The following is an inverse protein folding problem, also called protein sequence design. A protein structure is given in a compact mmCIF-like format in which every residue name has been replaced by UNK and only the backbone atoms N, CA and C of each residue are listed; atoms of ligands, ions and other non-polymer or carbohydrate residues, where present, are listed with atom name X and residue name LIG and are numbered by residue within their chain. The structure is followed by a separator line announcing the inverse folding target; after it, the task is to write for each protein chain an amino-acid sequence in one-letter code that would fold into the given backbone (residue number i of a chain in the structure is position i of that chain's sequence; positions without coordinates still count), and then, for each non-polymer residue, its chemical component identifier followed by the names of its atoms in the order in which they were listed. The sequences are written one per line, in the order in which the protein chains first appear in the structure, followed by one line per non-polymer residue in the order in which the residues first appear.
data_IF_186948969685
#
_entry.id   IF_186948969685
#
_cell.length_a   1.000
_cell.length_b   1.000
_cell.length_c   1.000
_cell.angle_alpha   90.00
_cell.angle_beta   90.00
_cell.angle_gamma   90.00
#
_symmetry.space_group_name_H-M   'P 1'
#
loop_
_entity.id
_entity.type
_entity.pdbx_description
1 polymer ?
#
# COMPACT_ATOMS: atom_id res chain seq x y z
N UNK A 1 -18.15 20.37 -21.38
CA UNK A 1 -17.60 22.05 -21.28
C UNK A 1 -15.99 21.48 -21.57
N UNK A 2 -15.26 20.49 -21.65
CA UNK A 2 -13.94 20.68 -22.47
C UNK A 2 -14.04 20.98 -23.98
N UNK A 3 -14.66 19.86 -24.36
CA UNK A 3 -14.70 20.04 -26.20
C UNK A 3 -15.72 22.03 -26.59
N UNK A 4 -16.09 22.60 -25.47
CA UNK A 4 -16.61 23.78 -25.44
C UNK A 4 -15.15 24.40 -25.08
N UNK A 5 -14.57 24.46 -24.27
CA UNK A 5 -13.93 25.56 -23.87
C UNK A 5 -12.57 25.43 -24.97
N UNK A 6 -12.09 24.32 -25.48
CA UNK A 6 -11.07 24.11 -26.86
C UNK A 6 -11.34 24.61 -27.96
N UNK A 7 -12.69 25.55 -27.90
CA UNK A 7 -13.28 26.19 -28.86
C UNK A 7 -13.65 27.64 -28.79
N UNK A 8 -13.64 27.96 -27.61
CA UNK A 8 -14.24 29.53 -27.58
C UNK A 8 -12.70 30.64 -27.22
N UNK A 9 -13.07 31.91 -27.69
CA UNK A 9 -11.94 32.80 -27.95
C UNK A 9 -11.73 33.32 -27.13
N UNK A 10 -9.88 33.51 -26.92
CA UNK A 10 -8.71 33.30 -26.11
C UNK A 10 -9.30 35.05 -25.40
N UNK A 11 -9.44 35.45 -24.18
CA UNK A 11 -9.70 36.24 -23.72
C UNK A 11 -10.97 36.69 -23.39
N UNK A 12 -12.52 36.11 -23.89
CA UNK A 12 -13.81 36.31 -24.02
C UNK A 12 -14.65 36.32 -22.60
N UNK A 13 -15.06 37.04 -22.15
CA UNK A 13 -16.05 36.41 -21.46
C UNK A 13 -17.16 35.32 -21.09
N UNK A 14 -17.25 34.74 -22.53
CA UNK A 14 -17.64 33.83 -22.91
C UNK A 14 -16.54 32.09 -22.05
N UNK A 15 -15.31 32.72 -22.31
CA UNK A 15 -14.37 31.87 -21.81
C UNK A 15 -14.30 31.66 -20.22
N UNK A 16 -14.34 33.04 -19.53
CA UNK A 16 -14.43 33.23 -18.14
C UNK A 16 -15.36 32.58 -17.87
N UNK A 17 -16.48 32.28 -18.31
CA UNK A 17 -17.97 32.01 -17.71
C UNK A 17 -17.65 30.17 -18.16
N UNK A 18 -17.23 29.68 -19.49
CA UNK A 18 -17.00 28.30 -19.68
C UNK A 18 -16.03 27.44 -18.57
N UNK A 19 -15.25 28.40 -17.84
CA UNK A 19 -14.33 27.99 -17.13
C UNK A 19 -14.59 27.77 -15.87
N UNK A 20 -15.46 28.74 -15.08
CA UNK A 20 -16.26 28.70 -14.21
C UNK A 20 -17.33 27.43 -13.79
N UNK A 21 -18.10 27.50 -14.86
CA UNK A 21 -18.61 26.33 -15.10
C UNK A 21 -18.10 25.12 -15.38
N UNK A 22 -16.76 24.91 -15.58
CA UNK A 22 -15.91 23.54 -16.07
C UNK A 22 -15.34 23.25 -14.57
N UNK A 23 -15.35 24.18 -13.79
CA UNK A 23 -14.35 24.26 -12.60
C UNK A 23 -15.86 23.78 -11.33
N UNK A 24 -16.61 24.36 -11.60
CA UNK A 24 -17.97 23.91 -10.82
C UNK A 24 -18.75 22.31 -11.10
N UNK A 25 -18.44 22.31 -12.25
CA UNK A 25 -18.78 20.49 -12.56
C UNK A 25 -17.68 20.01 -12.09
N UNK A 26 -16.32 20.09 -12.40
CA UNK A 26 -15.26 19.32 -11.26
C UNK A 26 -15.16 19.28 -10.11
N UNK A 27 -16.08 19.93 -9.43
CA UNK A 27 -16.49 20.26 -7.81
C UNK A 27 -17.35 19.16 -7.73
N UNK A 28 -18.35 19.28 -8.48
CA UNK A 28 -19.40 18.00 -8.64
C UNK A 28 -19.06 17.29 -8.19
N UNK A 29 -18.15 16.50 -9.75
CA UNK A 29 -18.03 15.11 -9.76
C UNK A 29 -17.31 14.66 -8.76
N UNK A 30 -15.81 15.56 -8.38
CA UNK A 30 -15.16 15.07 -7.06
C UNK A 30 -16.09 14.45 -6.05
N UNK A 31 -17.02 15.45 -5.72
CA UNK A 31 -18.28 15.48 -4.30
C UNK A 31 -18.95 13.91 -4.74
N UNK A 32 -19.24 13.21 -5.88
CA UNK A 32 -20.26 12.55 -6.10
C UNK A 32 -19.32 11.66 -6.53
N UNK A 33 -17.93 11.35 -6.96
CA UNK A 33 -17.38 10.80 -7.00
C UNK A 33 -16.87 10.25 -5.72
N UNK A 34 -16.40 10.87 -4.12
CA UNK A 34 -16.36 10.41 -2.85
C UNK A 34 -17.60 9.90 -1.82
N UNK A 35 -18.76 10.61 -2.61
CA UNK A 35 -19.87 9.70 -2.14
C UNK A 35 -19.95 8.66 -2.71
N UNK A 36 -19.39 8.23 -3.54
CA UNK A 36 -19.84 6.66 -4.31
C UNK A 36 -18.65 5.71 -3.41
N UNK A 37 -17.64 6.18 -3.47
CA UNK A 37 -16.38 5.86 -2.55
C UNK A 37 -16.89 5.57 -0.98
N UNK A 38 -17.36 6.36 -0.92
CA UNK A 38 -17.42 6.46 0.50
C UNK A 38 -19.24 5.38 0.99
N UNK A 39 -19.57 5.43 0.29
CA UNK A 39 -20.99 4.33 -0.12
C UNK A 39 -20.15 2.83 -0.40
N UNK A 40 -19.46 2.57 -1.08
CA UNK A 40 -18.73 1.12 -1.46
C UNK A 40 -18.10 0.76 -0.10
N UNK A 41 -17.38 1.62 0.45
CA UNK A 41 -16.87 1.46 1.72
C UNK A 41 -17.68 0.84 2.92
N UNK A 42 -18.25 1.94 2.95
CA UNK A 42 -19.66 1.39 3.73
C UNK A 42 -20.25 0.26 4.34
N UNK A 43 -20.47 0.13 2.67
CA UNK A 43 -21.06 -1.21 2.13
C UNK A 43 -20.03 -2.54 2.73
N UNK A 44 -18.94 -2.47 2.39
CA UNK A 44 -17.65 -3.16 2.72
C UNK A 44 -17.02 -3.45 3.93
N UNK A 45 -17.50 -2.69 4.93
CA UNK A 45 -17.26 -2.33 6.02
C UNK A 45 -18.46 -3.33 6.89
N UNK A 46 -19.67 -3.17 6.55
CA UNK A 46 -20.82 -4.04 6.95
C UNK A 46 -20.99 -5.13 6.46
N UNK A 47 -20.57 -5.61 5.27
CA UNK A 47 -20.22 -7.18 4.56
C UNK A 47 -19.10 -7.99 5.80
N UNK A 48 -18.43 -7.07 6.01
CA UNK A 48 -17.18 -7.59 6.66
C UNK A 48 -17.43 -7.67 8.35
N UNK A 49 -17.86 -7.22 8.83
CA UNK A 49 -18.85 -6.80 10.22
C UNK A 49 -19.38 -8.14 10.55
N UNK A 50 -20.51 -8.56 9.33
CA UNK A 50 -21.41 -9.63 9.13
C UNK A 50 -21.24 -11.20 9.85
N UNK A 51 -19.53 -11.16 8.97
CA UNK A 51 -18.42 -12.18 9.35
C UNK A 51 -18.01 -12.37 10.55
N UNK A 52 -18.01 -11.02 11.36
CA UNK A 52 -16.73 -11.28 12.08
C UNK A 52 -17.84 -11.65 13.15
N UNK A 53 -16.97 -12.15 14.14
CA UNK A 53 -17.57 -12.93 15.75
C UNK A 53 -16.62 -12.64 16.83
N UNK A 54 -16.93 -11.58 17.85
CA UNK A 54 -15.62 -11.26 18.56
C UNK A 54 -15.40 -12.40 19.81
N UNK A 55 -14.65 -12.75 20.43
CA UNK A 55 -14.21 -13.47 21.85
C UNK A 55 -13.70 -12.96 22.58
N UNK A 56 -12.76 -11.73 22.36
CA UNK A 56 -12.38 -10.13 22.88
C UNK A 56 -13.55 -9.54 22.88
N UNK A 57 -12.92 -7.90 23.50
CA UNK A 57 -13.80 -6.83 23.62
C UNK A 57 -14.11 -6.46 22.15
N UNK A 58 -15.50 -6.30 21.89
CA UNK A 58 -15.84 -5.78 20.73
C UNK A 58 -14.85 -4.82 20.25
N UNK A 59 -14.73 -4.05 19.23
CA UNK A 59 -14.35 -3.28 18.33
C UNK A 59 -15.53 -3.10 17.13
N UNK A 60 -15.77 -1.71 17.10
CA UNK A 60 -16.59 -1.22 16.18
C UNK A 60 -16.23 -0.99 15.01
N UNK A 61 -16.27 -2.21 13.68
CA UNK A 61 -15.69 -2.22 12.37
C UNK A 61 -16.05 -1.10 11.63
N UNK A 62 -18.18 -0.41 11.76
CA UNK A 62 -18.19 0.35 10.59
C UNK A 62 -18.14 1.59 11.45
N UNK A 63 -17.02 2.59 10.34
CA UNK A 63 -17.10 3.64 11.18
C UNK A 63 -16.27 4.86 9.70
N UNK A 64 -16.95 5.89 9.90
CA UNK A 64 -16.95 6.95 8.35
C UNK A 64 -15.40 7.34 8.03
N UNK A 65 -14.63 6.80 8.84
CA UNK A 65 -13.16 7.12 7.54
C UNK A 65 -12.57 5.69 8.23
N UNK A 66 -12.81 4.53 8.12
CA UNK A 66 -12.14 3.11 7.99
C UNK A 66 -12.93 2.83 7.03
N UNK A 67 -11.59 2.13 5.94
CA UNK A 67 -11.67 0.90 4.95
C UNK A 67 -10.85 0.03 5.07
N UNK A 68 -11.15 -1.04 4.19
CA UNK A 68 -10.26 -2.03 4.35
C UNK A 68 -8.96 -1.58 3.18
N UNK A 69 -7.86 -2.06 3.80
CA UNK A 69 -6.84 -1.66 3.17
C UNK A 69 -5.70 -3.34 2.52
N UNK A 70 -6.20 -4.41 3.48
CA UNK A 70 -5.47 -5.93 2.97
C UNK A 70 -6.63 -6.69 3.51
N UNK A 71 -6.88 -7.80 3.26
CA UNK A 71 -7.43 -9.20 3.88
C UNK A 71 -6.15 -10.08 3.62
N UNK A 72 -6.23 -11.29 3.95
CA UNK A 72 -6.07 -12.88 3.64
C UNK A 72 -5.18 -13.40 4.70
N UNK A 73 -5.12 -14.86 4.47
CA UNK A 73 -5.05 -15.81 5.10
C UNK A 73 -3.14 -15.74 5.31
N UNK A 74 -2.51 -16.21 6.36
CA UNK A 74 -1.43 -16.23 6.86
C UNK A 74 -1.23 -17.49 7.78
N UNK A 75 -0.22 -18.13 8.03
CA UNK A 75 0.34 -19.43 9.31
C UNK A 75 1.02 -18.82 10.17
N UNK A 76 0.32 -18.42 11.17
CA UNK A 76 0.81 -18.32 12.86
C UNK A 76 1.22 -19.50 12.66
N UNK A 77 2.95 -19.23 13.28
CA UNK A 77 3.75 -20.19 13.79
C UNK A 77 3.79 -20.10 15.76
N UNK A 78 3.61 -21.35 16.21
CA UNK A 78 3.56 -21.42 17.82
C UNK A 78 4.83 -21.03 17.90
N UNK A 79 5.51 -20.25 18.96
CA UNK A 79 6.97 -20.20 19.43
C UNK A 79 6.98 -21.54 20.33
N UNK A 80 7.95 -21.57 20.96
CA UNK A 80 8.78 -22.86 22.10
C UNK A 80 8.44 -22.85 23.34
N UNK A 81 7.04 -22.38 23.30
CA UNK A 81 6.23 -22.22 24.77
C UNK A 81 6.02 -23.94 25.47
N UNK A 82 6.60 -24.32 26.06
CA UNK A 82 7.26 -25.15 26.63
C UNK A 82 5.76 -26.35 27.23
N UNK A 83 5.28 -27.40 26.85
CA UNK A 83 4.21 -27.99 27.06
C UNK A 83 5.02 -29.62 26.50
N UNK A 84 5.29 -29.90 28.11
CA UNK A 84 5.87 -31.34 28.30
C UNK A 84 4.52 -32.39 28.17
N UNK A 85 3.72 -31.95 27.41
CA UNK A 85 2.32 -32.88 27.42
C UNK A 85 2.64 -32.86 25.58
N UNK A 86 2.87 -34.55 26.03
CA UNK A 86 2.55 -35.50 24.26
C UNK A 86 1.30 -35.05 23.41
N UNK A 87 1.18 -34.47 22.71
CA UNK A 87 0.39 -34.35 21.75
C UNK A 87 0.46 -33.39 20.40
N UNK A 88 0.77 -34.00 19.39
CA UNK A 88 0.88 -33.23 18.69
C UNK A 88 0.75 -32.23 17.96
N UNK A 89 0.50 -30.84 18.34
CA UNK A 89 0.14 -29.34 17.94
C UNK A 89 0.55 -29.10 17.16
N UNK A 90 -0.17 -29.06 15.59
CA UNK A 90 0.17 -28.40 14.56
C UNK A 90 1.37 -27.40 14.67
N UNK A 91 2.43 -27.33 13.98
CA UNK A 91 3.83 -26.01 14.85
C UNK A 91 3.06 -24.83 13.76
N UNK A 92 2.46 -24.96 12.81
CA UNK A 92 1.39 -23.14 12.38
C UNK A 92 -0.40 -23.96 12.44
N UNK A 93 -0.39 -22.77 12.48
CA UNK A 93 -2.17 -22.61 12.70
C UNK A 93 -2.40 -21.36 11.76
N UNK A 94 -3.50 -21.90 10.72
CA UNK A 94 -3.96 -20.81 9.68
C UNK A 94 -4.69 -19.74 10.79
N UNK A 95 -4.29 -18.18 10.28
CA UNK A 95 -4.73 -17.23 10.89
C UNK A 95 -5.34 -16.69 9.44
N UNK A 96 -6.31 -15.53 9.82
CA UNK A 96 -6.86 -14.35 8.58
C UNK A 96 -7.00 -13.40 9.03
N UNK A 97 -6.14 -11.82 8.41
CA UNK A 97 -5.84 -10.60 8.69
C UNK A 97 -6.73 -9.80 8.18
N UNK A 98 -7.48 -9.43 8.83
CA UNK A 98 -8.43 -7.72 8.22
C UNK A 98 -7.76 -6.59 8.77
N UNK A 99 -6.66 -6.26 8.00
CA UNK A 99 -6.22 -4.78 7.80
C UNK A 99 -6.63 -3.31 7.06
N UNK A 100 -7.48 -2.47 8.49
CA UNK A 100 -7.59 -1.87 8.05
C UNK A 100 -6.89 -0.16 7.90
N UNK A 101 -7.20 1.09 7.26
CA UNK A 101 -6.56 2.09 7.47
C UNK A 101 -5.93 2.55 8.62
N UNK A 102 -7.10 2.36 9.91
CA UNK A 102 -6.23 2.49 11.49
C UNK A 102 -6.67 1.32 12.46
N UNK A 103 -6.94 0.15 12.17
CA UNK A 103 -6.76 -0.90 12.90
C UNK A 103 -6.76 -2.38 12.33
N UNK A 104 -5.91 -3.15 13.01
CA UNK A 104 -5.96 -4.61 12.46
C UNK A 104 -6.85 -5.68 13.36
N UNK A 105 -7.65 -6.46 12.79
CA UNK A 105 -8.26 -6.86 13.03
C UNK A 105 -7.48 -8.60 12.75
N UNK A 106 -7.09 -9.79 13.77
CA UNK A 106 -6.74 -10.87 13.81
C UNK A 106 -7.64 -12.16 14.32
N UNK A 107 -7.87 -13.08 13.36
CA UNK A 107 -8.94 -14.12 13.46
C UNK A 107 -8.77 -15.09 13.00
N UNK A 108 -9.75 -15.89 12.96
CA UNK A 108 -9.28 -17.99 12.50
C UNK A 108 -10.34 -17.68 11.95
N UNK A 109 -10.60 -18.41 10.82
CA UNK A 109 -11.96 -18.68 9.80
C UNK A 109 -12.62 -20.16 10.97
N UNK A 110 -13.77 -19.90 10.91
CA UNK A 110 -14.65 -20.87 11.00
C UNK A 110 -15.54 -21.43 10.06
N UNK A 111 -16.18 -22.95 10.68
CA UNK A 111 -17.46 -22.69 9.36
C UNK A 111 -18.39 -21.78 9.08
N UNK A 112 -18.60 -21.72 7.54
CA UNK A 112 -19.98 -20.92 7.53
C UNK A 112 -19.46 -19.32 6.71
N UNK A 113 -17.99 -19.33 6.06
CA UNK A 113 -17.81 -18.29 5.99
C UNK A 113 -18.13 -16.61 7.47
N UNK A 114 -17.49 -17.38 8.21
CA UNK A 114 -17.31 -16.41 9.75
C UNK A 114 -15.42 -16.70 10.40
N UNK A 115 -15.41 -15.37 10.78
CA UNK A 115 -14.31 -15.06 11.33
C UNK A 115 -14.29 -14.91 12.59
N UNK A 116 -13.79 -15.94 13.63
CA UNK A 116 -13.56 -15.34 14.65
C UNK A 116 -12.35 -14.73 15.63
N UNK A 117 -12.45 -13.66 16.15
CA UNK A 117 -11.60 -12.24 16.25
C UNK A 117 -11.10 -13.07 17.18
N UNK A 118 -10.21 -12.64 17.54
CA UNK A 118 -9.22 -13.18 19.14
C UNK A 118 -8.45 -12.06 19.42
N UNK A 119 -7.91 -11.12 18.39
CA UNK A 119 -6.66 -10.12 19.05
C UNK A 119 -7.12 -8.74 18.13
N UNK A 120 -6.63 -7.31 18.44
CA UNK A 120 -6.86 -6.28 17.16
C UNK A 120 -6.20 -5.46 17.95
N UNK A 121 -5.58 -4.62 17.31
CA UNK A 121 -4.56 -3.42 17.41
C UNK A 121 -4.90 -2.34 16.68
N UNK A 122 -5.12 -0.99 17.51
CA UNK A 122 -4.62 0.03 16.44
C UNK A 122 -3.17 -0.08 15.63
N UNK A 123 -3.43 0.55 14.17
CA UNK A 123 -2.90 0.22 13.22
C UNK A 123 -1.03 0.56 13.55
N UNK A 124 -1.48 2.00 14.06
CA UNK A 124 -0.30 2.86 14.37
C UNK A 124 0.89 2.23 15.40
N UNK A 125 0.49 1.00 16.15
CA UNK A 125 0.66 0.36 17.36
C UNK A 125 1.81 -0.67 16.62
N UNK A 126 1.64 -1.31 15.18
CA UNK A 126 2.17 -2.35 14.84
C UNK A 126 3.84 -2.26 14.84
N UNK A 127 4.30 -2.92 15.32
CA UNK A 127 5.53 -2.68 14.34
C UNK A 127 5.49 -4.57 13.64
N UNK A 128 6.80 -4.45 12.40
CA UNK A 128 6.79 -5.62 11.49
C UNK A 128 8.64 -5.82 11.33
N UNK A 129 9.16 -6.83 11.72
CA UNK A 129 10.13 -7.03 11.73
C UNK A 129 10.41 -8.82 10.85
N UNK A 130 11.68 -8.67 9.70
CA UNK A 130 11.95 -9.50 8.84
C UNK A 130 12.76 -10.21 9.47
N UNK A 131 12.42 -11.71 8.95
CA UNK A 131 13.57 -13.02 9.45
C UNK A 131 14.38 -13.30 8.49
N UNK A 132 15.76 -13.17 9.09
CA UNK A 132 16.54 -13.97 8.19
C UNK A 132 16.25 -15.58 7.78
N UNK A 133 16.41 -15.83 6.06
CA UNK A 133 15.42 -17.35 6.26
C UNK A 133 16.89 -18.83 6.90
N UNK A 134 16.20 -19.26 7.79
CA UNK A 134 16.33 -19.75 8.20
C UNK A 134 16.94 -21.11 7.59
N UNK A 135 16.54 -21.26 6.75
CA UNK A 135 16.18 -22.59 5.95
C UNK A 135 14.20 -22.74 5.22
N UNK A 136 14.37 -23.73 4.63
CA UNK A 136 12.80 -23.97 3.96
C UNK A 136 11.64 -24.39 4.70
N UNK A 137 11.94 -24.35 5.77
CA UNK A 137 10.51 -24.49 6.80
C UNK A 137 10.38 -23.05 7.58
N UNK A 138 11.72 -22.30 7.33
CA UNK A 138 11.61 -21.03 8.54
C UNK A 138 11.28 -20.44 6.87
N UNK A 139 11.29 -20.00 5.51
CA UNK A 139 11.24 -19.30 4.55
C UNK A 139 10.13 -18.30 4.44
N UNK A 140 9.91 -16.98 4.43
CA UNK A 140 8.71 -16.22 4.08
C UNK A 140 8.40 -16.49 5.57
N UNK A 141 8.90 -16.02 6.77
CA UNK A 141 8.33 -15.32 8.06
C UNK A 141 8.82 -14.49 8.57
N UNK A 142 8.12 -13.75 9.06
CA UNK A 142 8.24 -12.45 9.83
C UNK A 142 7.38 -12.57 11.00
N UNK A 143 8.24 -11.38 11.94
CA UNK A 143 7.40 -10.94 13.10
C UNK A 143 6.58 -9.81 13.19
N UNK A 144 5.48 -9.73 13.58
CA UNK A 144 4.29 -8.59 13.71
C UNK A 144 4.18 -8.79 15.61
N UNK A 145 4.73 -7.32 16.01
CA UNK A 145 4.53 -7.24 17.19
C UNK A 145 3.34 -5.89 17.31
N UNK A 146 2.42 -6.12 18.32
CA UNK A 146 1.28 -5.14 19.27
C UNK A 146 2.03 -4.58 19.86
N UNK A 147 2.08 -3.11 20.11
CA UNK A 147 2.46 -2.57 21.04
C UNK A 147 1.52 -2.55 22.19
N UNK A 148 0.41 -2.56 21.42
CA UNK A 148 -1.00 -2.54 22.96
C UNK A 148 -1.79 -2.97 21.72
N UNK A 149 -2.57 -4.89 22.36
CA UNK A 149 -3.66 -5.26 21.85
C UNK A 149 -5.22 -4.62 22.59
N UNK A 150 -5.91 -5.42 22.10
CA UNK A 150 -7.29 -5.20 22.42
C UNK A 150 -7.24 -5.05 23.86
N UNK A 151 -6.49 -6.14 24.97
CA UNK A 151 -6.52 -6.46 26.32
C UNK A 151 -5.46 -5.30 26.74
N UNK A 152 -4.68 -4.06 26.05
CA UNK A 152 -3.94 -3.35 26.50
C UNK A 152 -2.25 -4.10 26.89
N UNK A 153 -2.18 -5.13 26.28
CA UNK A 153 -0.81 -6.03 25.96
C UNK A 153 -0.21 -6.10 25.26
N UNK A 154 1.48 -6.22 25.23
CA UNK A 154 1.95 -6.03 23.93
C UNK A 154 1.74 -7.49 23.94
N UNK A 155 1.65 -8.56 22.11
CA UNK A 155 1.84 -9.20 21.82
C UNK A 155 2.71 -9.66 20.33
N UNK A 156 3.18 -11.05 20.26
CA UNK A 156 4.39 -11.27 19.31
C UNK A 156 4.24 -12.04 18.40
N UNK A 157 3.35 -12.30 17.14
CA UNK A 157 3.54 -13.40 16.21
C UNK A 157 4.35 -13.25 15.29
N UNK A 158 4.47 -14.75 15.28
CA UNK A 158 5.76 -15.25 13.91
C UNK A 158 4.60 -15.77 12.88
N UNK A 159 4.55 -15.13 11.88
CA UNK A 159 4.04 -14.99 10.54
C UNK A 159 4.32 -15.49 9.29
N UNK A 160 3.94 -16.91 8.80
CA UNK A 160 4.67 -17.64 7.49
C UNK A 160 3.43 -17.03 6.69
N UNK A 161 4.31 -16.41 5.23
CA UNK A 161 3.13 -16.10 3.92
C UNK A 161 3.54 -17.51 3.05
N UNK A 162 2.77 -17.06 2.26
CA UNK A 162 2.81 -18.20 0.91
C UNK A 162 4.21 -18.07 -0.11
N UNK A 163 4.63 -16.61 0.09
CA UNK A 163 5.63 -16.43 -0.69
C UNK A 163 6.45 -15.25 -0.20
N UNK A 164 7.20 -15.08 -1.04
CA UNK A 164 8.41 -13.83 -0.87
C UNK A 164 7.38 -12.50 -0.97
N UNK A 165 7.14 -12.45 -1.69
CA UNK A 165 6.44 -10.72 -2.31
C UNK A 165 5.27 -11.06 -1.68
N UNK A 166 4.36 -12.43 -1.24
CA UNK A 166 3.16 -11.95 -0.05
C UNK A 166 3.90 -11.97 0.93
N UNK A 167 4.59 -12.39 1.81
CA UNK A 167 5.46 -11.55 2.87
C UNK A 167 5.81 -10.22 2.91
N UNK A 168 6.45 -9.50 1.76
CA UNK A 168 6.98 -8.31 1.65
C UNK A 168 5.76 -7.40 1.43
N UNK A 169 4.80 -7.97 0.72
CA UNK A 169 3.83 -6.75 0.79
C UNK A 169 2.61 -6.94 2.22
N UNK A 170 2.69 -7.88 3.19
CA UNK A 170 2.15 -7.63 4.22
C UNK A 170 3.24 -7.10 5.28
N UNK A 171 4.65 -6.73 5.14
CA UNK A 171 4.91 -5.87 5.79
C UNK A 171 4.69 -4.93 5.60
N UNK A 172 5.13 -4.63 4.37
CA UNK A 172 4.82 -2.90 3.90
C UNK A 172 3.24 -2.55 4.13
N UNK A 173 2.18 -3.50 4.26
CA UNK A 173 1.01 -3.16 4.55
C UNK A 173 1.09 -2.62 6.08
N UNK A 174 1.51 -3.68 6.72
CA UNK A 174 0.63 -3.54 8.56
C UNK A 174 1.59 -2.45 9.01
N UNK A 175 3.26 -2.62 8.52
CA UNK A 175 3.79 -1.23 9.09
C UNK A 175 4.62 -0.50 7.91
N UNK A 176 3.35 0.56 7.50
CA UNK A 176 4.62 1.30 6.63
C UNK A 176 4.87 2.21 7.51
N UNK A 177 6.51 2.25 7.37
CA UNK A 177 7.00 2.51 8.56
C UNK A 177 7.38 4.05 8.27
N UNK A 178 6.97 4.98 9.29
CA UNK A 178 7.30 6.32 9.06
C UNK A 178 8.75 6.88 9.73
N UNK A 179 9.93 5.37 10.00
CA UNK A 179 11.01 5.19 10.13
C UNK A 179 12.29 5.04 9.97
N UNK A 180 11.46 3.58 9.12
CA UNK A 180 12.36 3.04 8.31
C UNK A 180 12.18 3.21 6.62
N UNK A 181 12.72 4.27 6.27
CA UNK A 181 13.32 4.61 5.09
C UNK A 181 12.32 3.85 4.00
N UNK A 182 11.54 4.62 3.97
CA UNK A 182 10.43 4.75 2.46
C UNK A 182 10.37 6.24 2.37
N UNK A 183 11.07 6.98 3.18
CA UNK A 183 11.04 8.49 2.58
C UNK A 183 12.75 8.40 1.30
N UNK A 184 12.16 8.53 0.36
CA UNK A 184 13.16 8.20 -0.59
C UNK A 184 14.36 8.13 -0.46
N UNK A 185 14.91 7.16 -0.15
CA UNK A 185 16.00 7.00 0.01
C UNK A 185 17.48 6.67 -1.23
N UNK A 186 16.55 6.34 -1.88
CA UNK A 186 16.84 6.18 -3.62
C UNK A 186 17.47 7.88 -3.83
N UNK A 187 16.34 8.38 -3.92
CA UNK A 187 16.28 10.09 -4.46
C UNK A 187 18.16 10.45 -3.37
N UNK A 188 18.64 10.35 -3.07
CA UNK A 188 19.67 10.65 -2.15
C UNK A 188 20.58 9.37 -2.49
N UNK A 189 20.32 8.45 -3.26
CA UNK A 189 21.39 7.85 -3.57
C UNK A 189 21.93 7.60 -4.88
N UNK A 190 22.69 8.53 -5.18
CA UNK A 190 23.73 8.62 -6.67
C UNK A 190 23.70 7.35 -7.62
N UNK A 191 23.51 6.23 -7.12
CA UNK A 191 23.68 4.85 -7.58
C UNK A 191 22.44 4.06 -7.37
N UNK A 192 21.09 4.32 -7.34
CA UNK A 192 20.28 3.68 -7.11
C UNK A 192 19.81 2.60 -8.20
N UNK A 193 19.70 1.21 -8.20
CA UNK A 193 19.27 0.35 -9.26
C UNK A 193 18.38 0.79 -10.00
N UNK A 194 18.22 0.82 -11.15
CA UNK A 194 16.91 0.83 -11.84
C UNK A 194 16.52 -0.16 -13.15
N UNK A 195 15.28 0.10 -13.55
CA UNK A 195 14.44 -0.45 -14.64
C UNK A 195 13.69 0.35 -15.35
N UNK A 196 13.58 0.15 -16.65
CA UNK A 196 13.25 0.85 -17.74
C UNK A 196 11.90 -0.31 -18.05
N UNK A 197 11.09 -0.05 -18.29
CA UNK A 197 9.77 -0.69 -18.48
C UNK A 197 9.74 -1.41 -19.99
N UNK A 198 9.90 -2.13 -20.29
CA UNK A 198 9.78 -2.55 -22.13
C UNK A 198 8.62 -3.56 -22.37
N UNK A 199 7.57 -3.85 -21.15
CA UNK A 199 6.21 -3.97 -21.37
C UNK A 199 5.12 -3.67 -20.56
N UNK A 200 4.19 -3.21 -21.34
CA UNK A 200 2.91 -2.15 -20.47
C UNK A 200 2.61 -2.91 -19.44
N UNK A 201 2.14 -2.42 -18.42
CA UNK A 201 1.16 -3.44 -17.19
C UNK A 201 0.32 -2.66 -16.44
N UNK A 202 -0.80 -3.36 -16.07
CA UNK A 202 -2.15 -2.63 -15.47
C UNK A 202 -2.24 -3.68 -14.30
N UNK A 203 -1.88 -2.61 -13.15
CA UNK A 203 -1.84 -3.08 -12.30
C UNK A 203 -3.39 -4.00 -11.56
N UNK A 204 -3.27 -5.00 -10.97
CA UNK A 204 -4.43 -6.05 -10.69
C UNK A 204 -4.92 -6.09 -9.60
N UNK A 205 -3.75 -5.56 -8.68
CA UNK A 205 -3.91 -5.29 -7.00
C UNK A 205 -3.64 -4.06 -6.58
N UNK A 206 -4.20 -3.75 -5.41
CA UNK A 206 -4.24 -2.31 -4.89
C UNK A 206 -2.92 -1.52 -4.50
N UNK A 207 -1.48 -2.53 -4.20
CA UNK A 207 -0.20 -2.37 -3.97
C UNK A 207 0.24 -2.42 -5.31
N UNK A 208 -0.16 -2.77 -5.97
CA UNK A 208 0.78 -3.09 -7.74
C UNK A 208 0.63 -1.48 -7.93
N UNK A 209 1.92 -1.39 -9.20
CA UNK A 209 2.22 0.27 -9.99
C UNK A 209 2.30 -0.95 -11.47
N UNK A 210 0.83 0.70 -12.03
CA UNK A 210 0.58 0.28 -13.46
C UNK A 210 1.65 0.96 -14.00
N UNK A 211 2.60 0.51 -15.58
CA UNK A 211 3.66 0.59 -16.15
C UNK A 211 3.28 0.69 -17.47
N UNK A 212 3.88 1.93 -18.08
CA UNK A 212 3.61 2.11 -19.63
C UNK A 212 5.08 1.97 -20.04
N UNK A 213 4.78 2.02 -21.67
CA UNK A 213 6.30 1.95 -21.71
C UNK A 213 7.42 3.08 -21.83
N UNK A 214 8.20 2.50 -21.46
CA UNK A 214 9.68 3.62 -21.28
C UNK A 214 9.41 3.92 -19.96
N UNK A 215 8.90 3.79 -18.85
CA UNK A 215 8.55 4.22 -17.44
C UNK A 215 9.89 3.62 -16.92
N UNK A 216 11.09 4.82 -16.01
CA UNK A 216 11.74 4.36 -15.56
C UNK A 216 11.60 4.31 -14.25
N UNK A 217 12.14 3.42 -13.44
CA UNK A 217 11.54 3.72 -11.67
C UNK A 217 13.00 2.78 -11.21
N UNK A 218 13.26 3.73 -10.26
CA UNK A 218 13.79 3.34 -8.65
C UNK A 218 13.41 1.85 -8.72
N UNK A 219 14.32 0.64 -8.60
CA UNK A 219 14.07 -0.52 -7.70
C UNK A 219 14.85 0.02 -6.25
N UNK A 220 13.47 -0.46 -5.18
CA UNK A 220 13.28 -0.63 -4.06
C UNK A 220 13.75 -1.57 -3.23
N UNK A 221 13.05 -2.67 -3.79
CA UNK A 221 12.91 -4.25 -3.32
C UNK A 221 12.74 -4.89 -4.58
N UNK A 222 13.49 -6.15 -4.46
CA UNK A 222 13.82 -7.34 -5.53
C UNK A 222 12.78 -8.39 -4.61
N UNK A 223 12.17 -9.64 -4.75
CA UNK A 223 11.66 -10.98 -4.58
C UNK A 223 11.59 -11.69 -5.23
N UNK A 224 12.11 -12.86 -4.59
CA UNK A 224 13.42 -13.90 -5.49
C UNK A 224 12.13 -14.59 -6.02
N UNK A 225 10.88 -14.37 -5.76
CA UNK A 225 9.73 -14.88 -6.99
C UNK A 225 9.30 -14.17 -8.24
N UNK A 226 10.20 -13.38 -8.38
CA UNK A 226 9.91 -12.77 -9.26
C UNK A 226 9.03 -10.76 -9.25
N UNK A 227 8.66 -10.52 -8.34
CA UNK A 227 8.07 -9.35 -8.09
C UNK A 227 9.36 -8.27 -7.56
N UNK A 228 9.21 -7.18 -8.04
CA UNK A 228 9.77 -5.92 -7.84
C UNK A 228 9.03 -4.81 -7.17
N UNK A 229 9.46 -4.15 -6.08
CA UNK A 229 8.85 -2.93 -5.10
C UNK A 229 9.24 -1.90 -5.75
N UNK A 230 8.74 -0.44 -6.63
CA UNK A 230 9.39 -0.03 -7.24
C UNK A 230 9.28 1.74 -6.74
N UNK A 231 9.69 2.81 -7.40
CA UNK A 231 9.18 4.28 -7.55
C UNK A 231 9.43 4.40 -8.98
N UNK A 232 8.59 5.15 -9.52
CA UNK A 232 8.47 5.58 -10.97
C UNK A 232 9.41 7.31 -10.98
N UNK A 233 10.00 7.52 -11.64
CA UNK A 233 10.96 8.60 -11.57
C UNK A 233 10.02 9.75 -12.05
N UNK A 234 9.06 9.58 -12.87
CA UNK A 234 8.34 11.03 -13.46
C UNK A 234 7.26 11.43 -12.19
N UNK A 235 6.81 11.02 -11.39
CA UNK A 235 5.25 11.08 -10.77
C UNK A 235 5.82 10.37 -9.32
N UNK A 236 6.58 9.63 -8.97
CA UNK A 236 7.38 9.01 -8.01
C UNK A 236 6.24 8.05 -7.21
N UNK A 237 5.28 7.92 -8.04
CA UNK A 237 4.52 6.39 -7.64
C UNK A 237 5.03 5.39 -7.44
N UNK A 238 4.21 4.51 -6.31
CA UNK A 238 5.05 3.23 -5.94
C UNK A 238 3.80 1.58 -5.85
N UNK A 239 4.57 1.12 -6.03
CA UNK A 239 4.25 -0.05 -5.90
C UNK A 239 4.74 -1.22 -6.33
N UNK A 240 4.33 -2.15 -6.21
CA UNK A 240 4.83 -3.78 -6.99
C UNK A 240 4.57 -3.90 -8.16
N UNK A 241 5.47 -5.24 -9.52
CA UNK A 241 5.29 -5.08 -10.46
C UNK A 241 5.82 -6.31 -10.63
N UNK A 242 5.69 -7.37 -11.59
CA UNK A 242 6.47 -8.43 -12.19
C UNK A 242 8.20 -8.01 -12.67
N UNK A 243 8.68 -8.59 -12.56
CA UNK A 243 9.97 -8.18 -12.90
C UNK A 243 10.23 -8.41 -14.68
N UNK A 244 9.20 -9.17 -14.95
CA UNK A 244 9.43 -9.88 -16.30
C UNK A 244 8.79 -8.44 -16.85
N UNK A 245 8.86 -7.05 -16.72
CA UNK A 245 7.57 -6.03 -17.65
C UNK A 245 9.10 -5.23 -17.85
N UNK A 246 10.44 -5.03 -17.40
CA UNK A 246 11.43 -4.07 -17.88
C UNK A 246 12.78 -5.28 -17.59
N UNK A 247 13.89 -3.92 -17.63
CA UNK A 247 15.05 -4.46 -18.47
C UNK A 247 15.86 -3.54 -16.98
N UNK A 248 17.16 -4.12 -16.10
CA UNK A 248 17.87 -3.22 -15.21
C UNK A 248 18.52 -2.51 -16.54
N UNK A 249 18.87 -1.14 -15.95
CA UNK A 249 19.76 0.18 -16.55
C UNK A 249 21.25 -0.58 -15.73
N UNK A 250 21.95 -1.35 -16.66
CA UNK A 250 22.96 -1.89 -15.68
C UNK A 250 24.06 -0.34 -16.14
N UNK A 251 24.27 0.75 -16.69
CA UNK A 251 25.28 1.63 -16.88
C UNK A 251 24.63 2.48 -15.60
N UNK A 252 26.21 2.59 -14.90
CA UNK A 252 25.29 3.79 -13.59
C UNK A 252 25.47 5.03 -14.32
N UNK A 253 26.12 5.68 -15.53
CA UNK A 253 26.03 7.29 -16.58
C UNK A 253 24.91 7.71 -16.43
N UNK A 254 23.67 6.55 -17.21
CA UNK A 254 22.75 6.62 -17.28
C UNK A 254 21.67 6.42 -16.41
N UNK A 255 22.10 6.05 -15.05
CA UNK A 255 20.90 5.99 -13.90
C UNK A 255 21.43 7.10 -13.12
N UNK A 256 22.34 7.48 -13.25
CA UNK A 256 22.66 9.12 -12.74
C UNK A 256 22.12 10.06 -13.61
N UNK A 257 21.94 10.08 -14.79
CA UNK A 257 21.46 11.37 -15.93
C UNK A 257 20.32 10.92 -15.16
N UNK A 258 19.38 9.75 -15.41
CA UNK A 258 17.72 9.63 -15.32
C UNK A 258 17.19 10.52 -14.17
N UNK A 259 18.27 10.35 -12.93
CA UNK A 259 17.83 10.79 -11.83
C UNK A 259 17.98 12.77 -11.52
N UNK A 260 18.99 13.37 -12.47
CA UNK A 260 19.31 14.43 -12.47
C UNK A 260 18.14 14.69 -13.28
N UNK A 261 17.74 14.46 -14.41
CA UNK A 261 16.83 14.82 -15.08
C UNK A 261 14.98 14.71 -14.40
N UNK A 262 15.04 13.81 -13.46
CA UNK A 262 13.92 13.66 -12.65
C UNK A 262 13.91 15.04 -11.78
N UNK A 263 14.96 15.06 -11.21
CA UNK A 263 15.27 16.15 -10.37
C UNK A 263 15.21 17.58 -10.88
N UNK A 264 15.36 17.94 -12.33
CA UNK A 264 15.16 18.96 -12.98
C UNK A 264 13.91 19.35 -13.24
N UNK A 265 13.05 18.36 -13.51
CA UNK A 265 11.76 18.05 -14.02
C UNK A 265 10.68 18.58 -12.53
N UNK A 266 10.81 17.94 -11.51
CA UNK A 266 10.22 18.18 -10.31
C UNK A 266 10.86 19.76 -9.57
N UNK A 267 11.64 20.05 -9.62
CA UNK A 267 11.92 21.30 -9.77
C UNK A 267 11.36 22.45 -10.11
N UNK A 268 11.46 22.34 -11.30
CA UNK A 268 10.15 23.21 -12.48
C UNK A 268 8.78 22.71 -11.72
N UNK A 269 8.65 21.71 -11.56
CA UNK A 269 7.04 21.76 -11.46
C UNK A 269 6.87 22.45 -10.10
N UNK A 270 7.71 22.51 -8.56
CA UNK A 270 7.49 22.96 -7.84
C UNK A 270 7.50 24.36 -7.47
N UNK A 271 8.39 24.93 -8.44
CA UNK A 271 8.36 26.28 -8.87
C UNK A 271 7.29 27.23 -9.54
N UNK A 272 6.65 26.45 -10.19
CA UNK A 272 5.43 26.31 -11.26
C UNK A 272 3.90 26.34 -10.20
N UNK A 273 4.21 25.45 -9.38
CA UNK A 273 3.27 25.00 -8.07
C UNK A 273 3.07 26.64 -7.38
N UNK A 274 4.44 26.97 -6.60
CA UNK A 274 4.47 28.26 -6.00
C UNK A 274 4.10 29.55 -6.35
N UNK A 275 4.36 29.34 -8.05
CA UNK A 275 3.97 30.71 -9.14
C UNK A 275 2.37 30.50 -9.05
N UNK A 276 1.18 29.59 -8.84
CA UNK A 276 0.17 29.42 -9.20
C UNK A 276 -0.33 29.55 -7.78
N UNK A 277 0.33 29.24 -6.71
CA UNK A 277 -0.21 29.90 -5.63
C UNK A 277 -0.07 31.06 -4.66
N UNK A 278 0.52 31.98 -5.65
CA UNK A 278 1.03 33.33 -4.75
C UNK A 278 0.22 34.52 -5.73
N UNK A 279 -0.37 33.81 -6.89
CA UNK A 279 -1.32 34.66 -7.83
C UNK A 279 -2.67 34.54 -6.83
N UNK A 280 -2.84 33.21 -6.33
CA UNK A 280 -4.38 33.47 -5.85
C UNK A 280 -4.24 34.30 -4.22
N UNK A 281 -3.53 34.67 -3.82
CA UNK A 281 -3.27 35.91 -3.03
C UNK A 281 -3.34 36.92 -3.33
N UNK A 282 -3.71 38.27 -4.01
CA UNK A 282 -3.60 39.17 -4.38
C UNK A 282 -4.73 39.77 -5.16
#
# INVERSE_FOLDING_TARGET
LQNILKKVEEKSDRESTALDAHKELETVVKACNEGVRKMSRTEQMISIQKKLEFKIKSVPIISHSRWLLKQGELQQMNGPKTSRTLRTKKLFREIYLFLFNDLLVICRQIPGDKYQVFDSAPRGLLRVEELEDQGQSLANVFILRLLENADDREASYMLKASSQSEMKRWMISLAPNRRTKFVSFTSRLVDCPQIQCVHPYVAQQPDELSLELADVLNILDKTDDGWIFGERLHDQERGWFPSSMGEEILNPKIRAQNLKECFRVHKSDDSQRRKLGSRNRQ
#
